data_IF_407901325307
#
_entry.id   IF_407901325307
#
_cell.length_a   1.000
_cell.length_b   1.000
_cell.length_c   1.000
_cell.angle_alpha   90.00
_cell.angle_beta   90.00
_cell.angle_gamma   90.00
#
_symmetry.space_group_name_H-M   'P 1'
#
loop_
_entity.id
_entity.type
_entity.pdbx_description
1 polymer ?
#
# COMPACT_ATOMS: atom_id res chain seq x y z
N UNK A 1 6.75 6.32 -17.82
CA UNK A 1 7.98 5.66 -17.61
C UNK A 1 8.49 5.46 -15.94
N UNK A 2 9.29 6.34 -15.44
CA UNK A 2 10.03 6.15 -14.46
C UNK A 2 9.02 5.61 -13.22
N UNK A 3 8.50 6.37 -13.00
CA UNK A 3 7.24 5.63 -11.95
C UNK A 3 6.74 4.33 -11.77
N UNK A 4 6.74 4.05 -13.40
CA UNK A 4 6.29 2.80 -13.71
C UNK A 4 8.10 1.39 -13.17
N UNK A 5 8.55 1.88 -13.57
CA UNK A 5 10.02 1.00 -13.19
C UNK A 5 10.26 1.17 -11.57
N UNK A 6 10.02 2.04 -10.90
CA UNK A 6 10.07 2.60 -9.50
C UNK A 6 9.08 1.24 -8.46
N UNK A 7 7.81 1.54 -9.54
CA UNK A 7 6.89 0.27 -8.96
C UNK A 7 7.22 -0.89 -9.54
N UNK A 8 7.63 -1.40 -10.42
CA UNK A 8 7.96 -2.60 -10.55
C UNK A 8 9.34 -3.01 -9.60
N UNK A 9 10.37 -2.33 -9.23
CA UNK A 9 10.97 -2.78 -8.59
C UNK A 9 10.11 -2.54 -7.13
N UNK A 10 9.94 -2.24 -6.16
CA UNK A 10 9.36 -2.18 -5.24
C UNK A 10 7.70 -2.95 -5.05
N UNK A 11 7.63 -3.87 -6.41
CA UNK A 11 6.66 -4.86 -6.79
C UNK A 11 7.42 -5.99 -6.09
N UNK A 12 8.80 -6.24 -6.41
CA UNK A 12 9.51 -7.74 -6.06
C UNK A 12 10.24 -7.25 -4.57
N UNK A 13 10.19 -6.14 -3.70
CA UNK A 13 10.50 -5.84 -2.56
C UNK A 13 9.43 -6.40 -1.91
N UNK A 14 8.17 -6.15 -2.46
CA UNK A 14 6.79 -6.36 -1.60
C UNK A 14 6.81 -7.72 -1.38
N UNK A 15 6.91 -8.30 -2.22
CA UNK A 15 6.48 -9.70 -2.82
C UNK A 15 7.84 -10.66 -1.55
N UNK A 16 8.66 -10.28 -0.99
CA UNK A 16 9.71 -10.78 0.04
C UNK A 16 9.16 -10.59 1.14
N UNK A 17 8.83 -9.27 1.56
CA UNK A 17 9.09 -8.79 3.13
C UNK A 17 7.55 -9.43 3.32
N UNK A 18 6.52 -9.73 2.79
CA UNK A 18 5.23 -10.21 3.49
C UNK A 18 5.07 -11.46 3.90
N UNK A 19 5.96 -12.55 3.93
CA UNK A 19 5.78 -14.00 4.96
C UNK A 19 6.73 -13.56 6.44
N UNK A 20 7.75 -12.92 5.40
CA UNK A 20 8.70 -12.08 7.25
C UNK A 20 7.51 -11.52 8.02
N UNK A 21 7.12 -10.30 7.81
CA UNK A 21 6.02 -9.86 8.24
C UNK A 21 4.90 -10.41 9.16
N UNK A 22 4.23 -11.07 8.15
CA UNK A 22 2.88 -12.31 8.69
C UNK A 22 3.57 -13.17 9.78
N UNK A 23 4.66 -13.88 9.85
CA UNK A 23 5.33 -14.44 10.16
C UNK A 23 5.42 -13.93 12.13
N UNK A 24 6.30 -12.87 11.82
CA UNK A 24 6.83 -12.40 12.95
C UNK A 24 5.31 -11.54 13.87
N UNK A 25 4.23 -10.72 12.99
CA UNK A 25 3.93 -9.90 13.76
C UNK A 25 2.22 -10.67 13.33
N UNK A 26 2.22 -11.63 13.07
CA UNK A 26 0.82 -12.19 13.08
C UNK A 26 1.05 -13.61 12.90
N UNK A 27 1.82 -14.73 13.32
CA UNK A 27 1.92 -15.66 14.05
C UNK A 27 1.94 -16.70 12.96
N UNK A 28 1.82 -16.16 11.37
CA UNK A 28 1.96 -17.04 10.34
C UNK A 28 -0.11 -17.11 10.03
N UNK A 29 -1.17 -16.28 10.96
CA UNK A 29 -2.44 -15.63 10.20
C UNK A 29 -2.37 -14.80 8.86
N UNK A 30 -2.80 -15.41 7.91
CA UNK A 30 -3.49 -14.45 6.48
C UNK A 30 -4.44 -13.71 7.08
N UNK A 31 -4.50 -12.36 6.34
CA UNK A 31 -5.97 -11.39 6.67
C UNK A 31 -7.24 -12.45 5.46
N UNK A 32 -8.41 -11.97 6.09
CA UNK A 32 -9.48 -11.96 4.78
C UNK A 32 -10.33 -11.36 4.78
N UNK A 33 -10.21 -10.36 5.77
CA UNK A 33 -11.23 -8.87 5.69
C UNK A 33 -10.23 -7.74 4.86
N UNK A 34 -11.05 -7.04 4.54
CA UNK A 34 -10.49 -6.12 3.25
C UNK A 34 -9.80 -5.21 4.70
N UNK A 35 -11.11 -4.50 5.76
CA UNK A 35 -10.51 -4.05 6.51
C UNK A 35 -8.55 -3.91 7.42
N UNK A 36 -8.72 -5.38 7.47
CA UNK A 36 -7.38 -5.72 8.30
C UNK A 36 -6.37 -6.02 6.93
N UNK A 37 -6.60 -6.23 6.29
CA UNK A 37 -5.04 -5.88 4.99
C UNK A 37 -4.57 -4.80 5.05
N UNK A 38 -5.69 -3.55 4.75
CA UNK A 38 -5.38 -2.05 5.01
C UNK A 38 -4.91 -1.90 6.16
N UNK A 39 -5.23 -2.09 7.39
CA UNK A 39 -4.49 -1.86 8.71
C UNK A 39 -3.34 -2.64 8.73
N UNK A 40 -2.69 -4.10 8.21
CA UNK A 40 -1.50 -4.35 8.19
C UNK A 40 -0.96 -3.73 7.37
N UNK A 41 -1.62 -3.12 5.98
CA UNK A 41 -0.41 -1.95 5.40
C UNK A 41 -0.16 -0.82 6.58
N UNK A 42 -1.11 -0.38 7.01
CA UNK A 42 -1.07 1.27 7.70
C UNK A 42 0.21 0.61 8.50
N UNK A 43 0.03 -0.55 9.55
CA UNK A 43 0.39 -0.57 10.42
C UNK A 43 1.85 -1.20 10.48
N UNK A 44 2.03 -2.54 10.55
CA UNK A 44 3.58 -3.49 9.98
C UNK A 44 4.08 -3.19 9.15
N UNK A 45 3.16 -3.24 7.90
CA UNK A 45 4.30 -2.73 6.61
C UNK A 45 5.02 -1.68 7.12
N UNK A 46 4.12 -0.23 6.85
CA UNK A 46 4.84 0.77 7.38
C UNK A 46 5.75 1.02 8.25
N UNK A 47 5.85 0.36 9.55
CA UNK A 47 6.75 0.49 10.43
C UNK A 47 7.62 -0.52 9.80
N UNK A 48 7.92 -1.76 9.20
CA UNK A 48 8.97 -2.16 8.73
C UNK A 48 9.85 -1.21 7.48
N UNK A 49 9.21 -0.30 6.85
CA UNK A 49 9.63 0.60 6.02
C UNK A 49 10.51 1.60 6.28
N UNK A 50 9.98 1.93 7.38
CA UNK A 50 9.26 3.62 7.69
C UNK A 50 9.91 4.01 9.26
N UNK A 51 9.54 2.99 9.96
CA UNK A 51 9.76 2.77 11.47
C UNK A 51 8.80 3.59 12.34
N UNK A 52 7.22 4.19 11.61
CA UNK A 52 6.76 4.30 12.11
C UNK A 52 5.49 3.90 11.29
N UNK A 53 4.04 4.02 11.70
CA UNK A 53 2.35 3.76 10.77
C UNK A 53 2.45 4.73 10.00
N UNK A 54 1.81 4.10 9.31
CA UNK A 54 1.26 5.74 7.91
C UNK A 54 0.41 6.61 8.68
N UNK A 55 -0.03 7.99 8.83
CA UNK A 55 -0.63 9.11 9.31
C UNK A 55 -2.22 8.93 9.07
N UNK A 56 -2.47 8.15 7.93
CA UNK A 56 -3.65 8.21 7.97
C UNK A 56 -4.52 6.52 6.99
N UNK A 57 -5.39 6.38 6.98
CA UNK A 57 -5.65 5.12 6.15
C UNK A 57 -7.41 5.73 6.28
N UNK A 58 -7.81 6.16 5.01
CA UNK A 58 -9.10 6.70 4.73
C UNK A 58 -10.03 5.76 3.09
N UNK A 59 -11.28 5.61 3.31
CA UNK A 59 -11.88 5.40 2.15
C UNK A 59 -12.84 6.29 1.43
N UNK A 60 -12.82 5.93 0.04
CA UNK A 60 -13.10 7.54 -0.85
C UNK A 60 -14.54 7.06 -0.49
N UNK A 61 -15.31 8.00 -1.00
CA UNK A 61 -16.50 8.67 -0.03
C UNK A 61 -17.72 7.70 -0.89
N UNK A 62 -17.80 7.97 -2.67
CA UNK A 62 -17.84 7.43 -3.38
C UNK A 62 -17.92 6.19 -4.23
N UNK A 63 -17.01 5.57 -3.53
CA UNK A 63 -15.91 4.05 -4.28
C UNK A 63 -15.92 3.15 -2.88
N UNK A 64 -16.74 2.45 -3.02
CA UNK A 64 -15.96 1.05 -1.64
C UNK A 64 -14.92 0.73 -2.34
N UNK A 65 -14.63 0.53 -3.38
CA UNK A 65 -13.24 -0.27 -3.73
C UNK A 65 -12.42 0.65 -3.51
N UNK A 66 -11.94 1.65 -3.46
CA UNK A 66 -10.94 2.78 -3.25
C UNK A 66 -10.70 3.36 -1.57
N UNK A 67 -9.26 3.13 -1.71
CA UNK A 67 -8.65 3.38 -0.11
C UNK A 67 -7.71 4.22 -0.08
N UNK A 68 -7.21 5.10 0.97
CA UNK A 68 -6.30 6.06 0.97
C UNK A 68 -5.44 5.50 1.70
N UNK A 69 -3.96 5.58 1.79
CA UNK A 69 -3.34 5.35 2.64
C UNK A 69 -2.21 6.95 2.81
N UNK A 70 -2.61 7.37 3.64
CA UNK A 70 -1.77 8.86 3.55
C UNK A 70 -0.48 9.28 4.50
N UNK A 71 0.10 10.24 3.95
CA UNK A 71 1.46 10.53 4.48
C UNK A 71 1.50 12.05 4.45
N UNK A 72 1.72 12.74 5.40
CA UNK A 72 1.98 13.96 5.60
C UNK A 72 3.21 14.51 5.50
N UNK A 73 4.47 13.58 5.92
CA UNK A 73 5.86 14.13 4.91
C UNK A 73 6.03 13.26 4.24
N UNK A 74 6.83 13.07 3.31
CA UNK A 74 7.28 12.28 1.90
C UNK A 74 8.41 11.37 2.34
N UNK A 75 8.33 10.40 3.29
CA UNK A 75 9.04 9.46 3.70
C UNK A 75 10.28 8.83 2.64
N UNK A 76 9.55 8.67 1.45
CA UNK A 76 10.45 8.12 0.50
C UNK A 76 11.40 9.14 -0.24
N UNK A 77 11.09 9.92 0.02
CA UNK A 77 11.84 11.11 -0.55
C UNK A 77 13.34 11.49 0.40
N UNK A 78 13.16 10.80 1.75
CA UNK A 78 13.86 11.31 3.02
C UNK A 78 15.05 10.02 2.22
N UNK A 79 15.10 9.38 1.28
CA UNK A 79 16.09 8.22 1.36
C UNK A 79 16.65 8.02 -0.14
N UNK A 80 16.23 9.10 -1.10
CA UNK A 80 16.46 9.24 -2.44
C UNK A 80 17.02 10.32 -2.80
N UNK A 81 17.97 10.97 -3.42
CA UNK A 81 18.27 11.71 -3.91
C UNK A 81 16.92 12.06 -5.62
N UNK A 82 16.21 13.24 -5.34
CA UNK A 82 15.69 13.77 -6.90
C UNK A 82 16.31 14.77 -7.14
N UNK A 83 17.09 14.22 -8.27
CA UNK A 83 17.48 15.90 -8.76
C UNK A 83 16.76 16.77 -8.93
N UNK A 84 16.82 18.49 -8.65
CA UNK A 84 15.88 19.57 -8.62
C UNK A 84 15.08 19.47 -10.11
N UNK A 85 15.38 19.13 -11.13
CA UNK A 85 14.92 18.92 -12.55
C UNK A 85 13.87 17.94 -12.54
N UNK A 86 13.82 17.41 -11.84
CA UNK A 86 12.54 15.79 -11.48
C UNK A 86 11.98 16.21 -10.18
N UNK A 87 11.33 17.28 -9.83
CA UNK A 87 10.64 17.53 -8.43
C UNK A 87 9.26 17.03 -8.84
N UNK A 88 8.76 16.75 -9.78
CA UNK A 88 7.23 16.70 -10.08
C UNK A 88 7.51 14.80 -9.83
N UNK A 89 8.82 14.39 -10.00
CA UNK A 89 8.82 12.59 -9.37
C UNK A 89 8.48 12.40 -8.06
N UNK A 90 7.05 11.67 -8.34
CA UNK A 90 6.50 10.98 -7.03
C UNK A 90 7.28 9.08 -6.98
N UNK A 91 8.38 9.06 -5.91
CA UNK A 91 9.10 8.35 -5.81
C UNK A 91 8.18 7.23 -4.55
N UNK A 92 7.15 7.78 -4.41
CA UNK A 92 6.16 6.82 -3.54
C UNK A 92 5.69 5.80 -4.38
N UNK A 93 6.17 5.89 -5.79
CA UNK A 93 5.67 4.88 -6.84
C UNK A 93 6.10 3.62 -6.99
N UNK A 94 7.54 3.35 -5.79
CA UNK A 94 8.35 2.77 -5.43
C UNK A 94 7.42 1.99 -4.11
N UNK A 95 7.12 2.71 -3.19
CA UNK A 95 5.85 1.93 -2.10
C UNK A 95 4.45 1.78 -2.80
N UNK A 96 4.16 2.41 -3.69
CA UNK A 96 2.81 1.76 -4.36
C UNK A 96 3.03 0.31 -5.04
N UNK A 97 4.01 -0.15 -5.81
CA UNK A 97 3.91 -1.10 -6.28
C UNK A 97 4.58 -2.16 -5.57
N UNK A 98 5.37 -1.85 -4.05
CA UNK A 98 5.35 -2.91 -3.26
C UNK A 98 3.99 -3.31 -2.18
N UNK A 99 3.57 -2.23 -1.90
CA UNK A 99 1.86 -2.56 -1.52
C UNK A 99 1.27 -2.82 -2.28
N UNK A 100 0.94 -2.56 -3.87
CA UNK A 100 0.32 -3.71 -4.78
C UNK A 100 0.76 -5.10 -4.95
N UNK A 101 2.10 -5.54 -5.05
CA UNK A 101 2.52 -6.80 -4.25
C UNK A 101 1.98 -7.59 -2.94
N UNK A 102 1.91 -6.74 -2.24
CA UNK A 102 1.85 -6.85 -0.92
C UNK A 102 -0.03 -7.41 -0.63
N UNK A 103 -0.38 -6.53 -1.53
CA UNK A 103 -1.67 -6.78 -1.33
C UNK A 103 -2.27 -8.49 -1.96
N UNK A 104 -1.72 -7.96 -3.39
CA UNK A 104 -2.28 -9.34 -4.36
C UNK A 104 -1.65 -10.68 -3.90
N UNK A 105 -0.18 -10.58 -3.48
CA UNK A 105 -0.03 -11.94 -2.83
C UNK A 105 -0.63 -12.50 -1.35
N UNK A 106 -1.38 -11.41 -0.91
CA UNK A 106 -2.04 -11.89 0.80
C UNK A 106 -3.76 -11.89 -0.24
N UNK A 107 -3.95 -12.09 -1.34
CA UNK A 107 -5.21 -12.34 -2.20
C UNK A 107 -6.30 -10.96 -1.96
N UNK A 108 -5.50 -10.20 -2.28
CA UNK A 108 -6.51 -9.03 -2.21
C UNK A 108 -6.11 -8.26 -3.68
N UNK A 109 -6.26 -8.69 -4.55
CA UNK A 109 -5.41 -8.04 -5.80
C UNK A 109 -6.04 -5.87 -6.35
N UNK A 110 -5.54 -5.58 -6.21
CA UNK A 110 -5.66 -4.19 -6.53
C UNK A 110 -4.75 -3.24 -7.18
N UNK A 111 -4.85 -2.27 -7.58
CA UNK A 111 -3.93 -1.24 -8.46
C UNK A 111 -3.47 -0.05 -7.34
N UNK A 112 -2.70 0.54 -6.98
CA UNK A 112 -1.91 0.93 -6.35
C UNK A 112 -1.30 2.29 -7.03
N UNK A 113 -1.36 3.48 -6.83
CA UNK A 113 -0.53 4.28 -7.33
C UNK A 113 -0.65 5.43 -6.09
N UNK A 114 0.62 6.51 -6.85
CA UNK A 114 0.52 7.36 -5.92
C UNK A 114 0.62 9.01 -6.14
N UNK A 115 0.08 9.59 -5.54
CA UNK A 115 -0.28 10.85 -5.97
C UNK A 115 0.14 11.82 -5.01
N UNK A 116 0.27 13.05 -5.14
CA UNK A 116 0.68 14.80 -4.36
C UNK A 116 -1.19 15.07 -3.95
N UNK A 117 -1.16 13.95 -2.50
CA UNK A 117 -2.52 15.00 -1.96
C UNK A 117 -2.31 14.72 -0.47
N UNK A 118 -2.68 16.06 0.41
CA UNK A 118 -2.71 15.97 1.75
C UNK A 118 -1.31 15.62 1.97
N UNK A 119 0.16 15.46 1.40
CA UNK A 119 1.27 15.16 1.07
C UNK A 119 1.38 14.02 0.93
N UNK A 120 2.21 13.02 0.77
CA UNK A 120 2.11 11.51 -0.05
C UNK A 120 0.62 10.80 0.00
N UNK A 121 -0.52 10.52 -0.96
CA UNK A 121 -1.45 9.37 -0.65
C UNK A 121 -1.09 8.34 -1.46
N UNK A 122 -1.04 7.12 -0.78
CA UNK A 122 -1.39 6.09 -2.08
C UNK A 122 -2.72 5.76 -1.78
N UNK A 123 -3.37 5.66 -3.75
CA UNK A 123 -4.43 5.30 -3.75
C UNK A 123 -4.46 3.39 -3.94
N UNK A 124 -5.44 3.16 -3.13
CA UNK A 124 -6.01 1.77 -3.03
C UNK A 124 -6.55 1.68 -3.94
N UNK A 125 -7.14 1.06 -5.45
CA UNK A 125 -8.51 0.41 -5.44
C UNK A 125 -8.21 -1.48 -6.29
N UNK A 126 -9.00 -1.73 -4.76
CA UNK A 126 -9.47 -3.05 -5.27
C UNK A 126 -9.93 -3.41 -6.31
N UNK A 127 -9.71 -4.78 -6.57
CA UNK A 127 -10.45 -5.63 -7.68
C UNK A 127 -12.34 -5.52 -7.41
N UNK A 128 -13.08 -5.51 -8.30
CA UNK A 128 -14.56 -5.59 -7.69
C UNK A 128 -14.32 -7.26 -7.17
N UNK A 129 -14.24 -8.17 -7.37
CA UNK A 129 -14.25 -9.27 -7.06
C UNK A 129 -13.96 -9.44 -5.22
N UNK A 130 -12.72 -8.15 -5.11
CA UNK A 130 -12.48 -8.45 -4.08
C UNK A 130 -13.34 -7.81 -2.85
N UNK A 131 -14.47 -6.84 -3.21
CA UNK A 131 -15.01 -5.96 -2.28
C UNK A 131 -16.75 -7.06 -2.24
N UNK A 132 -16.61 -7.37 -3.44
CA UNK A 132 -17.78 -8.81 -3.48
C UNK A 132 -17.62 -9.97 -2.43
N UNK A 133 -16.54 -10.47 -2.79
CA UNK A 133 -15.74 -11.43 -1.43
C UNK A 133 -16.23 -10.78 -0.19
N UNK A 134 -15.51 -9.78 0.16
CA UNK A 134 -15.46 -9.14 1.67
C UNK A 134 -16.78 -8.53 2.03
N UNK A 135 -18.01 -8.00 1.21
CA UNK A 135 -19.23 -8.10 1.50
C UNK A 135 -19.72 -9.67 2.28
N UNK A 136 -19.89 -10.59 1.14
CA UNK A 136 -20.20 -11.83 1.31
C UNK A 136 -19.78 -12.47 2.76
N UNK A 137 -18.08 -12.29 2.90
CA UNK A 137 -18.53 -12.85 4.27
C UNK A 137 -18.82 -12.08 5.79
N UNK A 138 -19.29 -10.41 5.82
CA UNK A 138 -19.55 -10.03 6.71
C UNK A 138 -21.26 -10.52 6.97
N UNK A 139 -21.86 -11.41 6.10
CA UNK A 139 -22.61 -12.10 6.55
C UNK A 139 -22.59 -13.52 7.37
N UNK A 140 -21.77 -13.51 7.91
CA UNK A 140 -21.24 -14.90 8.91
C UNK A 140 -20.28 -14.16 10.00
#
# INVERSE_FOLDING_TARGET
ELQAKLAHLGHQVGLRILDALVAREKSGRRETKVLNVLLFVKGPVWRALFGKEADKLEQANDDDKTYYVIEKEPLVNTYISVPKENSTLNCAAFTAGLVEAVLAASGFPAKVTAHWHKGTTLMIKFEEAVIARDKSLEGR
#
